data_IF_004507918531
#
_entry.id   IF_004507918531
#
_cell.length_a   1.000
_cell.length_b   1.000
_cell.length_c   1.000
_cell.angle_alpha   90.00
_cell.angle_beta   90.00
_cell.angle_gamma   90.00
#
_symmetry.space_group_name_H-M   'P 1'
#
loop_
_entity.id
_entity.type
_entity.pdbx_description
1 polymer ?
#
# COMPACT_ATOMS: atom_id res chain seq x y z
N UNK A 1 -14.23 2.48 13.16
CA UNK A 1 -14.40 2.61 12.30
C UNK A 1 -13.83 3.10 11.40
N UNK A 2 -13.03 3.77 11.07
CA UNK A 2 -12.57 4.25 10.07
C UNK A 2 -11.05 3.64 10.19
N UNK A 3 -10.59 2.79 10.82
CA UNK A 3 -9.24 1.85 10.50
C UNK A 3 -9.33 1.10 9.49
N UNK A 4 -10.49 0.41 9.05
CA UNK A 4 -10.47 -0.54 7.81
C UNK A 4 -10.85 -0.02 6.73
N UNK A 5 -11.25 1.16 6.83
CA UNK A 5 -10.85 2.17 5.84
C UNK A 5 -9.57 2.57 4.69
N UNK A 6 -8.75 2.29 5.86
CA UNK A 6 -7.33 2.81 4.91
C UNK A 6 -6.67 1.45 4.49
N UNK A 7 -6.77 0.07 5.02
CA UNK A 7 -6.23 -0.70 4.36
C UNK A 7 -7.68 -0.82 2.92
N UNK A 8 -8.21 -1.08 2.89
CA UNK A 8 -8.87 -1.00 1.64
C UNK A 8 -8.37 0.49 0.50
N UNK A 9 -8.50 1.76 1.51
CA UNK A 9 -7.92 2.23 0.09
C UNK A 9 -6.42 1.95 -0.37
N UNK A 10 -5.46 1.48 0.69
CA UNK A 10 -4.28 1.16 0.17
C UNK A 10 -4.56 0.66 -1.27
N UNK A 11 -5.35 -0.85 -1.27
CA UNK A 11 -5.81 -1.63 -1.65
C UNK A 11 -6.33 -1.40 -3.41
N UNK A 12 -7.18 -0.07 -2.98
CA UNK A 12 -7.92 0.38 -4.25
C UNK A 12 -6.32 1.27 -5.06
N UNK A 13 -5.44 2.16 -4.28
CA UNK A 13 -5.24 2.78 -4.89
C UNK A 13 -3.98 2.49 -5.67
N UNK A 14 -3.67 0.81 -4.98
CA UNK A 14 -2.81 0.02 -5.98
C UNK A 14 -3.53 -0.49 -7.25
N UNK A 15 -4.32 -0.53 -7.12
CA UNK A 15 -5.30 -1.48 -8.18
C UNK A 15 -4.32 -1.30 -9.82
N UNK A 16 -4.55 -1.86 -10.25
CA UNK A 16 -3.62 -1.97 -11.79
C UNK A 16 -2.07 -2.31 -11.27
N UNK A 17 -1.54 -2.38 -10.28
CA UNK A 17 -0.42 -2.28 -10.08
C UNK A 17 0.23 -4.09 -10.41
N UNK A 18 1.65 -3.86 -11.64
CA UNK A 18 2.11 -5.57 -11.72
C UNK A 18 2.66 -5.85 -10.66
N UNK A 19 2.62 -6.88 -10.20
CA UNK A 19 3.52 -7.52 -9.10
C UNK A 19 4.58 -8.87 -9.95
N UNK A 20 5.41 -8.79 -9.26
CA UNK A 20 6.39 -8.03 -8.04
C UNK A 20 6.50 -6.36 -8.48
N UNK A 21 6.62 -5.58 -7.13
CA UNK A 21 6.22 -4.52 -6.99
C UNK A 21 7.39 -4.47 -5.78
N UNK A 22 8.25 -3.24 -5.36
CA UNK A 22 8.77 -2.86 -4.64
C UNK A 22 8.05 -1.25 -4.13
N UNK A 23 8.71 -0.85 -3.27
CA UNK A 23 7.92 -0.04 -1.97
C UNK A 23 7.95 1.48 -3.25
N UNK A 24 8.92 1.66 -3.68
CA UNK A 24 8.94 2.75 -4.51
C UNK A 24 7.81 2.68 -6.02
N UNK A 25 7.63 1.86 -6.07
CA UNK A 25 6.60 1.35 -7.35
C UNK A 25 5.26 1.53 -6.76
N UNK A 26 5.08 0.77 -5.32
CA UNK A 26 3.64 1.41 -4.39
C UNK A 26 3.67 2.66 -4.87
N UNK A 27 4.26 3.42 -4.19
CA UNK A 27 4.20 5.08 -4.13
C UNK A 27 3.78 5.68 -5.34
N UNK A 28 4.83 4.99 -6.20
CA UNK A 28 4.22 5.93 -7.94
C UNK A 28 3.08 5.97 -8.39
N UNK A 29 2.83 4.21 -8.15
CA UNK A 29 1.14 3.61 -8.62
C UNK A 29 -0.29 4.39 -7.75
N UNK A 30 0.02 4.59 -6.20
CA UNK A 30 -1.13 4.75 -5.57
C UNK A 30 -0.94 6.71 -5.97
N UNK A 31 0.23 7.04 -6.53
CA UNK A 31 0.02 8.28 -6.57
C UNK A 31 -0.90 9.24 -7.81
N UNK A 32 -0.02 8.41 -8.83
CA UNK A 32 -1.21 7.88 -9.96
C UNK A 32 -2.36 7.81 -9.69
N UNK A 33 -3.28 6.85 -8.70
CA UNK A 33 -4.25 6.88 -8.75
C UNK A 33 -4.76 7.29 -7.42
N UNK A 34 -4.01 8.55 -7.36
CA UNK A 34 -5.01 9.98 -6.49
C UNK A 34 -4.76 9.79 -5.34
N UNK A 35 -3.98 8.88 -4.43
CA UNK A 35 -4.20 8.51 -3.56
C UNK A 35 -4.55 9.33 -2.38
N UNK A 36 -4.88 9.41 -1.21
CA UNK A 36 -4.80 10.68 -0.30
C UNK A 36 -3.23 10.51 0.59
N UNK A 37 -3.43 11.55 1.18
CA UNK A 37 -2.24 11.54 2.17
C UNK A 37 -2.13 10.56 3.01
N UNK A 38 -2.62 10.08 3.67
CA UNK A 38 -2.80 9.06 4.60
C UNK A 38 -2.59 7.61 4.22
N UNK A 39 -2.70 7.54 2.51
CA UNK A 39 -2.39 6.18 1.85
C UNK A 39 -1.27 6.44 1.68
N UNK A 40 -0.45 7.60 1.38
CA UNK A 40 1.04 7.26 0.86
C UNK A 40 1.77 7.53 2.29
N UNK A 41 1.47 8.38 2.98
CA UNK A 41 2.25 7.89 4.17
C UNK A 41 1.68 6.37 4.84
N UNK A 42 1.25 5.44 4.36
CA UNK A 42 1.09 3.95 5.33
C UNK A 42 1.83 3.96 4.28
N UNK A 43 2.18 3.62 3.03
CA UNK A 43 2.76 3.35 2.59
C UNK A 43 4.60 3.18 2.19
N UNK A 44 4.63 4.84 2.76
CA UNK A 44 5.80 4.91 3.17
C UNK A 44 6.28 4.14 4.48
N UNK A 45 5.45 3.95 5.39
CA UNK A 45 5.70 2.62 6.58
C UNK A 45 6.22 1.62 6.43
N UNK A 46 5.71 1.15 5.52
CA UNK A 46 6.10 -0.29 4.62
C UNK A 46 7.36 -0.80 4.53
N UNK A 47 7.84 -2.04 5.13
CA UNK A 47 9.63 -2.29 5.03
C UNK A 47 9.70 -2.18 3.49
N UNK A 48 10.84 -1.75 3.37
CA UNK A 48 11.81 -1.73 1.86
C UNK A 48 12.12 -3.47 1.97
N UNK A 49 11.05 -3.68 0.62
CA UNK A 49 11.13 -5.30 0.12
C UNK A 49 9.99 -5.22 -0.74
N UNK A 50 10.32 -6.23 -1.83
CA UNK A 50 9.68 -6.62 -2.81
C UNK A 50 8.20 -7.33 -2.20
N UNK A 51 7.52 -6.69 -2.79
CA UNK A 51 5.90 -7.40 -2.64
C UNK A 51 5.42 -8.31 -3.45
N UNK A 52 4.87 -9.53 -3.64
CA UNK A 52 5.00 -10.28 -5.04
C UNK A 52 3.33 -10.35 -4.96
N UNK A 53 2.55 -9.69 -4.63
CA UNK A 53 0.92 -9.32 -4.60
C UNK A 53 0.25 -8.69 -3.59
N UNK A 54 -0.61 -8.43 -3.72
CA UNK A 54 -1.23 -7.51 -3.11
C UNK A 54 -1.27 -7.67 -1.61
N UNK A 55 -1.74 -8.98 -1.20
CA UNK A 55 -1.82 -9.40 -0.34
C UNK A 55 -0.59 -9.32 1.03
N UNK A 56 0.60 -9.60 -0.17
CA UNK A 56 1.93 -9.54 0.55
C UNK A 56 2.11 -7.86 1.54
N UNK A 57 1.34 -6.45 0.61
CA UNK A 57 1.13 -5.59 0.67
C UNK A 57 0.09 -5.22 2.31
N UNK A 58 -0.50 -5.87 2.45
CA UNK A 58 -1.67 -5.56 3.45
C UNK A 58 -0.93 -6.71 4.36
N UNK A 59 -0.60 -7.53 4.51
CA UNK A 59 0.16 -8.09 5.69
C UNK A 59 1.48 -7.70 6.20
N UNK A 60 1.84 -6.99 5.21
CA UNK A 60 3.09 -6.18 5.94
C UNK A 60 2.58 -4.84 7.00
N UNK A 61 1.96 -3.95 6.09
CA UNK A 61 0.75 -2.88 6.75
C UNK A 61 0.05 -3.56 8.36
N UNK A 62 -0.37 -4.65 8.19
CA UNK A 62 -0.90 -5.53 9.92
C UNK A 62 -0.14 -5.27 10.76
N UNK A 63 1.33 -5.98 10.09
CA UNK A 63 2.56 -6.48 11.08
C UNK A 63 3.08 -5.33 11.33
N UNK A 64 2.88 -3.85 10.75
CA UNK A 64 3.80 -2.56 11.45
C UNK A 64 3.18 -2.46 11.63
N UNK A 65 1.89 -2.55 12.12
CA UNK A 65 0.75 -1.38 12.66
C UNK A 65 -0.32 -2.29 13.56
N UNK A 66 0.26 -3.24 14.43
CA UNK A 66 -0.57 -4.09 15.09
C UNK A 66 -0.25 -3.54 16.61
#
# INVERSE_FOLDING_TARGET
MARGGITREIQESLKGMDYPADKDELKQQAKQNNASKEVMDAIEQLPSQKFNSPVEVQKAWGEEHK
#
